data_IF_939290374193
#
_entry.id   IF_939290374193
#
_cell.length_a   1.000
_cell.length_b   1.000
_cell.length_c   1.000
_cell.angle_alpha   90.00
_cell.angle_beta   90.00
_cell.angle_gamma   90.00
#
_symmetry.space_group_name_H-M   'P 1'
#
loop_
_entity.id
_entity.type
_entity.pdbx_description
1 polymer ?
#
# COMPACT_ATOMS: atom_id res chain seq x y z
N UNK A 1 -15.08 16.21 18.67
CA UNK A 1 -14.47 15.31 19.54
C UNK A 1 -15.51 13.96 18.75
N UNK A 2 -14.86 12.74 19.43
CA UNK A 2 -15.19 11.10 18.91
C UNK A 2 -16.60 11.12 19.40
N UNK A 3 -16.87 12.26 20.73
CA UNK A 3 -18.52 12.25 21.39
C UNK A 3 -19.08 12.76 20.49
N UNK A 4 -18.92 13.23 19.93
CA UNK A 4 -19.60 14.46 18.79
C UNK A 4 -20.57 13.30 17.45
N UNK A 5 -20.17 12.17 17.51
CA UNK A 5 -20.70 11.08 16.57
C UNK A 5 -21.89 10.36 17.50
N UNK A 6 -22.37 10.51 18.96
CA UNK A 6 -23.07 9.73 19.70
C UNK A 6 -24.30 9.81 18.78
N UNK A 7 -24.83 8.51 18.62
CA UNK A 7 -26.03 7.97 18.07
C UNK A 7 -26.11 8.05 16.62
N UNK A 8 -24.80 7.64 16.00
CA UNK A 8 -24.35 7.49 14.40
C UNK A 8 -24.27 6.16 14.54
N UNK A 9 -25.23 5.33 13.77
CA UNK A 9 -25.11 4.01 13.37
C UNK A 9 -24.10 3.34 12.77
N UNK A 10 -23.16 4.29 11.91
CA UNK A 10 -22.11 3.35 11.32
C UNK A 10 -20.99 5.02 11.07
N UNK A 11 -19.36 4.54 11.53
CA UNK A 11 -18.14 5.35 11.67
C UNK A 11 -17.43 4.85 10.22
N UNK A 12 -16.61 5.43 9.66
CA UNK A 12 -15.38 5.07 9.11
C UNK A 12 -14.24 6.17 9.23
N UNK A 13 -13.21 5.29 9.72
CA UNK A 13 -12.01 6.47 9.91
C UNK A 13 -10.89 5.64 8.91
N UNK A 14 -10.39 6.67 7.81
CA UNK A 14 -8.78 6.07 7.33
C UNK A 14 -7.83 6.46 7.67
N UNK A 15 -6.93 6.33 8.23
CA UNK A 15 -5.40 6.28 9.19
C UNK A 15 -4.18 5.94 8.16
N UNK A 16 -3.38 7.03 7.49
CA UNK A 16 -2.84 7.02 6.59
C UNK A 16 -1.48 7.33 7.03
N UNK A 17 -1.23 7.50 8.64
CA UNK A 17 0.37 7.74 8.99
C UNK A 17 1.37 5.79 8.56
N UNK A 18 0.70 4.69 8.31
CA UNK A 18 1.60 3.88 8.38
C UNK A 18 1.73 4.05 6.91
N UNK A 19 1.35 4.36 5.69
CA UNK A 19 2.07 4.36 4.66
C UNK A 19 2.52 5.27 3.97
N UNK A 20 2.63 6.76 5.06
CA UNK A 20 2.96 8.35 4.65
C UNK A 20 4.81 7.66 5.49
N UNK A 21 4.55 7.33 6.71
CA UNK A 21 5.94 6.94 6.82
C UNK A 21 6.24 5.78 6.42
N UNK A 22 5.96 4.69 5.65
CA UNK A 22 6.64 3.62 4.62
C UNK A 22 7.35 4.41 3.06
N UNK A 23 6.72 5.59 2.42
CA UNK A 23 7.23 6.46 1.71
C UNK A 23 8.30 7.43 2.31
N UNK A 24 8.42 8.23 2.93
CA UNK A 24 9.24 9.10 3.81
C UNK A 24 10.09 8.26 3.88
N UNK A 25 10.64 7.22 4.59
CA UNK A 25 11.47 6.62 5.21
C UNK A 25 12.29 5.96 3.61
N UNK A 26 11.38 6.57 2.84
CA UNK A 26 12.92 6.29 1.45
C UNK A 26 13.41 7.56 1.12
N UNK A 27 12.28 8.34 1.54
CA UNK A 27 13.03 10.03 1.30
C UNK A 27 14.30 10.48 2.01
N UNK A 28 14.28 10.36 3.02
CA UNK A 28 14.54 10.91 4.46
C UNK A 28 15.98 9.87 4.95
N UNK A 29 17.23 10.20 4.69
CA UNK A 29 18.06 9.89 5.32
C UNK A 29 17.92 9.40 6.77
N UNK A 30 17.78 10.37 7.86
CA UNK A 30 17.12 10.36 9.11
C UNK A 30 16.31 9.30 9.44
N UNK A 31 15.08 9.30 8.42
CA UNK A 31 14.44 8.04 8.55
C UNK A 31 15.11 6.81 8.54
N UNK A 32 15.55 6.46 7.51
CA UNK A 32 16.45 5.45 7.21
C UNK A 32 17.55 5.07 8.32
N UNK A 33 18.08 5.81 8.92
CA UNK A 33 18.78 6.03 10.47
C UNK A 33 18.30 5.53 11.21
N UNK A 34 16.92 5.99 11.37
CA UNK A 34 16.41 5.60 12.90
C UNK A 34 15.57 4.57 12.56
N UNK A 35 14.99 3.49 11.13
CA UNK A 35 14.23 2.67 10.83
C UNK A 35 14.79 1.84 9.93
N UNK A 36 16.04 0.94 10.13
CA UNK A 36 17.02 0.90 9.84
C UNK A 36 16.47 -0.65 9.03
N UNK A 37 15.65 -1.22 9.39
CA UNK A 37 14.44 -2.79 9.37
C UNK A 37 13.17 -2.45 9.82
N UNK A 38 12.67 -4.07 9.26
CA UNK A 38 11.56 -3.94 9.35
C UNK A 38 11.15 -4.02 11.12
N UNK A 39 11.64 -4.29 11.85
CA UNK A 39 11.72 -4.28 13.63
C UNK A 39 11.69 -3.15 13.84
N UNK A 40 12.42 -2.33 13.65
CA UNK A 40 12.44 -0.61 14.11
C UNK A 40 11.22 -0.06 13.64
N UNK A 41 10.57 -0.68 12.42
CA UNK A 41 9.30 -0.13 11.55
C UNK A 41 8.41 -0.44 12.28
N UNK A 42 8.26 -1.31 12.57
CA UNK A 42 6.99 -1.74 13.89
C UNK A 42 7.21 -1.51 15.16
N UNK A 43 8.34 -1.26 15.64
CA UNK A 43 8.13 -0.80 17.19
C UNK A 43 7.84 0.91 17.03
N UNK A 44 8.46 1.70 15.82
CA UNK A 44 7.55 2.87 15.63
C UNK A 44 6.07 3.08 15.46
N UNK A 45 5.97 2.21 14.96
CA UNK A 45 4.18 1.93 14.15
C UNK A 45 3.75 1.81 15.86
N UNK A 46 4.24 0.89 16.54
CA UNK A 46 3.23 0.42 17.66
C UNK A 46 3.57 2.05 18.55
N UNK A 47 4.43 2.22 19.13
CA UNK A 47 4.65 3.65 19.81
C UNK A 47 4.17 4.32 19.12
N UNK A 48 3.43 5.38 18.18
CA UNK A 48 2.37 6.13 17.06
C UNK A 48 1.21 5.46 17.74
N UNK A 49 0.85 4.42 17.31
CA UNK A 49 -0.36 3.58 17.71
C UNK A 49 -0.86 3.88 19.63
N UNK A 50 0.22 3.40 20.25
CA UNK A 50 -0.15 3.63 21.81
C UNK A 50 -0.31 5.08 22.23
N UNK A 51 0.45 6.01 21.10
CA UNK A 51 0.19 7.27 21.44
C UNK A 51 -0.70 8.15 20.65
N UNK A 52 -1.23 7.54 19.89
CA UNK A 52 -2.45 7.91 18.98
C UNK A 52 -3.70 8.73 19.23
N UNK A 53 -4.22 9.32 18.41
CA UNK A 53 -5.80 9.58 18.69
C UNK A 53 -6.59 8.22 18.31
N UNK A 54 -6.06 7.25 17.25
CA UNK A 54 -6.75 6.17 17.03
C UNK A 54 -6.75 5.18 18.03
N UNK A 55 -6.30 5.09 18.96
CA UNK A 55 -6.27 4.39 20.00
C UNK A 55 -7.75 4.99 21.14
N UNK A 56 -7.21 6.46 21.34
CA UNK A 56 -8.40 7.14 21.72
C UNK A 56 -9.84 6.82 21.45
N UNK A 57 -9.96 6.79 20.05
CA UNK A 57 -10.91 6.52 19.45
C UNK A 57 -11.19 4.86 19.37
N UNK A 58 -10.85 4.12 19.24
CA UNK A 58 -10.96 2.75 19.38
C UNK A 58 -11.19 2.51 21.58
N UNK A 59 -11.09 3.37 22.29
CA UNK A 59 -11.14 2.93 23.75
C UNK A 59 -13.14 3.70 23.78
N UNK A 60 -13.02 4.75 23.00
CA UNK A 60 -14.40 5.12 23.17
C UNK A 60 -15.43 4.49 22.46
N UNK A 61 -14.85 3.61 21.08
CA UNK A 61 -15.90 2.69 20.72
C UNK A 61 -16.45 1.78 21.52
N UNK A 62 -15.71 1.71 22.15
CA UNK A 62 -15.50 0.43 23.57
C UNK A 62 -16.48 1.07 24.70
N UNK A 63 -16.83 1.97 25.13
CA UNK A 63 -17.37 2.42 25.77
C UNK A 63 -18.83 2.37 25.51
N UNK A 64 -18.73 2.58 24.32
CA UNK A 64 -20.93 2.99 23.37
C UNK A 64 -21.02 1.29 22.67
N UNK A 65 -19.90 0.35 23.49
CA UNK A 65 -20.56 -0.77 22.52
C UNK A 65 -20.73 -1.23 20.99
N UNK A 66 -19.98 -0.09 20.18
CA UNK A 66 -19.57 -0.26 19.33
C UNK A 66 -18.85 -1.81 18.83
N UNK A 67 -18.97 -2.40 17.95
CA UNK A 67 -18.05 -3.81 17.20
C UNK A 67 -17.14 -3.21 16.00
N UNK A 68 -15.88 -3.13 16.45
CA UNK A 68 -14.90 -2.11 15.24
C UNK A 68 -14.55 -3.50 14.58
N UNK A 69 -14.78 -3.26 13.37
CA UNK A 69 -13.59 -3.84 12.52
C UNK A 69 -12.44 -2.80 11.69
N UNK A 70 -11.01 -3.56 12.22
CA UNK A 70 -9.87 -3.10 11.41
C UNK A 70 -9.49 -4.01 10.54
N UNK A 71 -9.02 -3.53 9.26
CA UNK A 71 -7.99 -3.93 8.20
C UNK A 71 -7.10 -2.94 7.43
N UNK A 72 -6.65 -3.05 6.69
CA UNK A 72 -5.98 -2.50 5.38
C UNK A 72 -6.39 -2.50 4.21
N UNK A 73 -6.33 -1.27 3.55
CA UNK A 73 -6.44 -1.37 1.90
C UNK A 73 -5.51 -2.21 1.26
N UNK A 74 -4.15 -2.41 1.52
CA UNK A 74 -3.38 -3.10 1.06
C UNK A 74 -2.18 -3.55 1.78
N UNK A 75 -1.43 -4.05 1.51
CA UNK A 75 -0.40 -4.53 2.09
C UNK A 75 1.17 -3.92 1.49
N UNK A 76 2.42 -3.93 2.37
CA UNK A 76 3.24 -3.67 1.46
C UNK A 76 4.58 -4.47 1.62
N UNK A 77 5.62 -4.66 0.48
CA UNK A 77 7.01 -5.03 0.66
C UNK A 77 7.52 -4.36 -0.11
N UNK A 78 8.99 -4.97 0.61
CA UNK A 78 10.27 -4.25 0.13
C UNK A 78 10.87 -4.70 -1.32
N UNK A 79 10.95 -4.06 -2.14
CA UNK A 79 11.58 -3.77 -3.60
C UNK A 79 12.70 -4.21 -3.46
N UNK A 80 13.21 -5.30 -4.75
CA UNK A 80 15.01 -5.05 -5.12
C UNK A 80 15.31 -5.48 -6.50
N UNK A 81 14.03 -6.11 -7.21
CA UNK A 81 14.68 -6.71 -8.57
C UNK A 81 13.83 -5.89 -9.06
N UNK A 82 14.23 -4.60 -10.28
CA UNK A 82 14.50 -4.85 -11.08
C UNK A 82 13.79 -4.82 -12.46
N UNK A 83 12.60 -4.61 -13.17
CA UNK A 83 12.12 -5.40 -14.09
C UNK A 83 11.93 -4.27 -15.78
N UNK A 84 12.71 -4.14 -16.35
CA UNK A 84 12.18 -2.97 -17.43
C UNK A 84 11.04 -3.35 -17.96
N UNK A 85 10.27 -2.59 -18.13
CA UNK A 85 8.97 -2.18 -18.94
C UNK A 85 8.85 -1.21 -19.63
N UNK A 86 8.00 -1.92 -21.09
CA UNK A 86 7.99 -0.33 -22.23
C UNK A 86 6.23 -0.49 -22.65
N UNK A 87 5.92 1.05 -21.80
CA UNK A 87 4.08 1.54 -21.40
C UNK A 87 4.56 2.78 -22.19
N UNK A 88 3.24 3.00 -22.63
CA UNK A 88 2.83 4.36 -23.19
C UNK A 88 3.43 5.34 -22.27
N UNK A 89 3.41 6.69 -22.85
CA UNK A 89 3.44 8.16 -22.11
C UNK A 89 3.02 8.32 -20.68
N UNK A 90 1.28 8.32 -20.91
CA UNK A 90 0.70 8.13 -19.73
C UNK A 90 0.07 6.97 -19.20
N UNK A 91 0.95 6.71 -18.11
CA UNK A 91 1.00 5.24 -17.25
C UNK A 91 0.91 6.27 -15.86
N UNK A 92 0.53 5.33 -14.76
CA UNK A 92 0.35 5.34 -13.57
C UNK A 92 1.72 5.83 -12.93
N UNK A 93 1.53 6.52 -11.66
CA UNK A 93 2.63 6.63 -10.99
C UNK A 93 3.53 5.90 -10.07
N UNK A 94 2.66 4.15 -10.18
CA UNK A 94 2.96 3.45 -9.03
C UNK A 94 4.36 2.41 -9.84
N UNK A 95 5.43 2.28 -9.39
CA UNK A 95 6.33 1.50 -9.24
C UNK A 95 5.81 0.22 -9.34
N UNK A 96 4.78 -0.33 -9.05
CA UNK A 96 4.68 -1.91 -9.15
C UNK A 96 3.63 -2.30 -10.01
N UNK A 97 2.63 -0.80 -10.38
CA UNK A 97 1.64 -1.50 -11.51
C UNK A 97 1.06 -0.52 -12.81
N UNK A 98 1.16 -0.74 -13.88
CA UNK A 98 0.76 0.55 -15.25
C UNK A 98 -0.18 -0.11 -15.30
N UNK A 99 -0.87 0.89 -16.10
CA UNK A 99 -2.31 1.22 -17.08
C UNK A 99 -1.80 1.63 -18.12
N UNK A 100 -2.28 0.86 -19.75
CA UNK A 100 -1.77 1.36 -20.43
C UNK A 100 -2.67 0.58 -22.20
N UNK A 101 -2.52 1.07 -22.82
CA UNK A 101 -2.72 0.37 -24.58
C UNK A 101 -1.63 -0.42 -24.82
N UNK A 102 -0.56 -0.50 -24.27
CA UNK A 102 0.64 -1.14 -25.12
C UNK A 102 1.75 -1.12 -23.65
N UNK A 103 1.47 -1.96 -23.39
CA UNK A 103 2.25 -3.05 -22.10
C UNK A 103 3.18 -3.79 -22.32
N UNK A 104 4.64 -3.97 -21.66
CA UNK A 104 5.34 -5.21 -22.50
C UNK A 104 6.55 -4.93 -21.18
N UNK A 105 6.45 -6.01 -20.69
CA UNK A 105 7.08 -6.33 -19.19
C UNK A 105 7.71 -8.19 -19.64
N UNK A 106 8.40 -8.98 -18.44
CA UNK A 106 8.73 -10.03 -18.53
C UNK A 106 7.27 -10.83 -17.62
N UNK A 107 6.83 -11.96 -18.76
CA UNK A 107 5.77 -12.61 -18.19
C UNK A 107 6.22 -13.23 -16.22
N UNK A 108 7.56 -13.46 -16.48
CA UNK A 108 8.16 -14.10 -15.13
C UNK A 108 8.26 -13.02 -14.40
N UNK A 109 8.21 -11.65 -14.20
CA UNK A 109 8.40 -10.54 -13.18
C UNK A 109 6.86 -9.65 -13.02
N UNK A 110 6.03 -10.02 -14.12
CA UNK A 110 4.61 -9.51 -14.21
C UNK A 110 3.10 -10.25 -14.04
N UNK A 111 1.97 -9.76 -13.54
CA UNK A 111 0.67 -11.06 -13.89
C UNK A 111 0.41 -9.81 -14.97
N UNK A 112 -0.08 -9.57 -16.47
CA UNK A 112 -0.51 -9.12 -16.99
C UNK A 112 -2.27 -9.74 -17.37
N UNK A 113 -3.13 -8.23 -17.29
CA UNK A 113 -4.53 -8.22 -17.05
C UNK A 113 -4.39 -7.70 -18.55
N UNK A 114 -5.41 -8.01 -19.53
CA UNK A 114 -5.98 -7.93 -21.00
C UNK A 114 -7.30 -7.78 -20.78
N UNK A 115 -7.88 -7.97 -20.11
CA UNK A 115 -9.86 -7.65 -19.29
C UNK A 115 -9.86 -7.69 -18.36
N UNK A 116 -9.97 -6.05 -18.09
CA UNK A 116 -9.38 -5.27 -16.44
C UNK A 116 -11.29 -5.98 -16.04
N UNK A 117 -12.14 -5.44 -16.99
CA UNK A 117 -13.33 -5.91 -16.08
C UNK A 117 -13.90 -7.10 -15.32
N UNK A 118 -12.97 -8.34 -15.44
CA UNK A 118 -13.63 -9.31 -14.97
C UNK A 118 -12.76 -9.27 -13.72
N UNK A 119 -11.47 -8.41 -13.35
CA UNK A 119 -11.50 -8.38 -12.02
C UNK A 119 -12.00 -7.18 -11.39
N UNK A 120 -13.09 -6.73 -11.91
CA UNK A 120 -13.49 -5.25 -11.52
C UNK A 120 -12.49 -4.00 -10.98
N UNK A 121 -11.94 -3.81 -12.21
CA UNK A 121 -10.91 -3.12 -12.74
C UNK A 121 -11.80 -2.19 -13.62
N UNK A 122 -11.31 -0.63 -13.20
CA UNK A 122 -11.59 0.28 -14.73
C UNK A 122 -11.27 0.17 -16.11
N UNK A 123 -12.13 0.35 -16.87
CA UNK A 123 -11.28 0.30 -18.38
C UNK A 123 -11.81 1.52 -18.97
N UNK A 124 -10.60 2.70 -18.10
CA UNK A 124 -11.39 4.09 -18.75
C UNK A 124 -10.99 4.40 -20.48
N UNK A 125 -10.71 3.34 -21.38
CA UNK A 125 -10.24 3.19 -23.00
C UNK A 125 -10.59 2.22 -23.34
N UNK A 126 -10.66 1.69 -24.77
CA UNK A 126 -10.95 0.67 -25.31
C UNK A 126 -9.61 0.46 -24.79
N UNK A 127 -9.22 -1.54 -24.88
CA UNK A 127 -7.83 -1.76 -24.63
C UNK A 127 -7.30 -1.67 -23.38
N UNK A 128 -8.03 -1.06 -22.47
CA UNK A 128 -7.29 -0.85 -21.10
C UNK A 128 -6.19 -2.29 -20.94
N UNK A 129 -5.26 -1.97 -20.70
CA UNK A 129 -4.86 -3.28 -19.79
C UNK A 129 -3.72 -3.02 -19.08
N UNK A 130 -3.47 -3.97 -17.71
CA UNK A 130 -3.05 -3.72 -16.81
C UNK A 130 -1.79 -4.43 -16.44
N UNK A 131 -0.52 -4.23 -15.64
CA UNK A 131 0.77 -5.24 -15.22
C UNK A 131 0.92 -5.13 -14.05
N UNK A 132 0.95 -5.86 -13.65
CA UNK A 132 1.19 -5.74 -11.61
C UNK A 132 2.21 -6.78 -11.23
N UNK A 133 3.32 -5.96 -11.07
CA UNK A 133 4.83 -6.66 -10.51
C UNK A 133 4.48 -7.74 -9.39
N UNK A 134 5.32 -8.73 -9.69
CA UNK A 134 5.15 -10.09 -8.79
C UNK A 134 6.22 -10.16 -7.68
N UNK A 135 5.87 -10.59 -6.69
CA UNK A 135 7.23 -10.58 -5.85
C UNK A 135 7.75 -9.45 -5.21
N UNK A 136 9.02 -9.22 -4.81
CA UNK A 136 9.70 -7.95 -4.80
C UNK A 136 10.43 -6.90 -6.01
N UNK A 137 9.52 -7.38 -7.41
CA UNK A 137 9.43 -6.83 -8.72
C UNK A 137 9.40 -5.36 -8.74
N UNK A 138 10.38 -4.37 -9.17
CA UNK A 138 9.37 -3.19 -9.48
C UNK A 138 9.90 -2.73 -10.94
N UNK A 139 9.02 -1.51 -11.55
CA UNK A 139 9.29 -1.34 -13.23
C UNK A 139 10.37 -0.60 -13.56
N UNK A 140 11.14 -0.40 -13.88
CA UNK A 140 11.86 0.03 -14.69
C UNK A 140 11.80 0.91 -16.06
N UNK A 141 11.68 1.86 -15.67
CA UNK A 141 11.71 2.82 -17.19
C UNK A 141 12.77 2.79 -18.19
N UNK A 142 12.81 2.69 -19.39
CA UNK A 142 13.87 2.73 -20.27
C UNK A 142 14.84 4.00 -20.25
N UNK A 143 14.33 4.95 -20.11
CA UNK A 143 15.15 6.46 -20.34
C UNK A 143 15.24 6.70 -18.76
N UNK A 144 14.95 6.27 -17.47
CA UNK A 144 14.75 6.67 -16.31
C UNK A 144 15.83 5.39 -15.06
N UNK A 145 16.32 4.02 -16.33
CA UNK A 145 16.70 2.93 -15.47
C UNK A 145 17.20 3.19 -13.92
N UNK A 146 18.69 4.16 -14.87
CA UNK A 146 19.59 4.30 -13.11
C UNK A 146 18.74 5.16 -12.32
N UNK A 147 17.66 6.36 -12.10
CA UNK A 147 17.55 6.82 -11.09
C UNK A 147 16.31 6.15 -10.26
N UNK A 148 15.73 5.07 -10.95
CA UNK A 148 14.98 4.07 -10.62
C UNK A 148 15.42 3.14 -10.07
N UNK A 149 16.75 2.29 -9.84
CA UNK A 149 17.35 1.36 -9.31
C UNK A 149 18.40 1.95 -8.45
N UNK A 150 18.42 3.69 -8.45
CA UNK A 150 18.89 3.59 -7.76
C UNK A 150 17.56 4.57 -5.98
N UNK A 151 16.99 4.65 -6.60
CA UNK A 151 15.95 5.27 -5.21
C UNK A 151 15.02 4.00 -4.49
N UNK A 152 14.70 2.84 -5.31
CA UNK A 152 13.47 1.96 -5.36
C UNK A 152 14.08 0.95 -4.51
N UNK A 153 15.21 0.33 -4.62
CA UNK A 153 15.26 -0.89 -3.56
C UNK A 153 15.44 -0.83 -2.52
N UNK A 154 14.80 -1.72 -1.71
CA UNK A 154 14.41 -1.26 -0.38
C UNK A 154 14.03 -0.65 0.11
N UNK A 155 12.97 -0.13 -0.45
CA UNK A 155 11.79 0.81 -0.08
C UNK A 155 10.62 -0.25 0.07
N UNK A 156 9.53 0.38 1.00
CA UNK A 156 8.45 -0.68 0.78
C UNK A 156 7.82 -0.07 -0.37
N UNK A 157 6.78 -0.93 -1.34
CA UNK A 157 6.24 -0.30 -2.11
C UNK A 157 5.29 -1.09 -1.72
N UNK A 158 3.59 -0.40 -2.77
CA UNK A 158 2.33 -1.53 -2.84
C UNK A 158 1.56 -1.47 -4.37
N UNK A 159 1.11 -2.19 -4.42
CA UNK A 159 -0.12 -2.08 -6.13
C UNK A 159 0.96 -3.30 -6.54
N UNK A 160 1.24 -4.05 -6.13
CA UNK A 160 1.97 -5.42 -7.08
C UNK A 160 0.75 -6.37 -6.44
N UNK A 161 1.00 -7.76 -6.64
CA UNK A 161 0.52 -8.84 -6.52
C UNK A 161 1.13 -9.60 -6.10
N UNK A 162 2.36 -9.37 -4.76
CA UNK A 162 2.76 -10.00 -3.81
C UNK A 162 1.74 -10.79 -2.67
N UNK A 163 1.95 -12.02 -1.85
CA UNK A 163 1.19 -12.06 -1.00
C UNK A 163 0.78 -10.94 0.34
N UNK A 164 2.38 -10.19 0.06
CA UNK A 164 2.36 -9.52 0.95
C UNK A 164 1.55 -8.06 0.90
N UNK A 165 1.53 -7.73 -0.34
CA UNK A 165 0.61 -6.84 -0.70
C UNK A 165 -1.06 -6.93 -0.54
N UNK A 166 -1.10 -8.31 -0.86
CA UNK A 166 -2.77 -8.70 -1.32
C UNK A 166 -3.42 -9.47 -0.15
N UNK A 167 -3.12 -10.67 0.60
CA UNK A 167 -3.30 -10.83 2.13
C UNK A 167 -3.78 -10.14 3.08
N UNK A 168 -4.32 -9.23 3.62
CA UNK A 168 -4.91 -8.29 4.08
C UNK A 168 -5.17 -8.59 5.68
N UNK A 169 -4.50 -8.24 7.04
CA UNK A 169 -5.36 -8.37 8.10
C UNK A 169 -6.77 -8.85 8.46
N UNK A 170 -6.90 -8.78 8.91
CA UNK A 170 -8.84 -8.14 9.65
C UNK A 170 -9.21 -8.57 10.63
N UNK A 171 -9.23 -7.91 11.95
CA UNK A 171 -9.98 -7.69 13.26
C UNK A 171 -10.92 -7.27 13.29
N UNK A 172 -11.87 -8.27 13.88
CA UNK A 172 -13.02 -8.17 14.95
C UNK A 172 -12.86 -7.47 16.07
N UNK A 173 -13.13 -6.35 16.68
CA UNK A 173 -13.01 -6.36 18.12
C UNK A 173 -14.75 -5.62 19.00
N UNK A 174 -14.13 -6.26 19.99
CA UNK A 174 -15.81 -6.20 20.80
C UNK A 174 -15.28 -5.69 22.07
N UNK A 175 -16.18 -4.97 22.45
CA UNK A 175 -15.81 -3.97 23.90
C UNK A 175 -15.59 -5.18 24.93
N UNK A 176 -14.72 -5.20 26.30
CA UNK A 176 -14.32 -6.24 27.25
C UNK A 176 -15.30 -6.00 28.03
N UNK A 177 -16.39 -7.23 28.40
CA UNK A 177 -17.34 -6.79 29.04
C UNK A 177 -16.85 -7.19 30.42
#
# INVERSE_FOLDING_TARGET
HFSDYSGTRFLTFVVNFVDILAHRRSESDILQEIVPNETSYRRIVRNWFENSYLLTILEKAAEQNYTVVVTSDHGSRKVSRGSLVKADKETTTSVRYKVGRNLKVSDKHALYLRDPERFHLPSPQVFTNYIFARSDYFFLYPNNIRKFEKIYPDTFQHGGISMHEMILPVAVLHSRT
#
